data_IF_953567557821
#
_entry.id   IF_953567557821
#
_cell.length_a   1.000
_cell.length_b   1.000
_cell.length_c   1.000
_cell.angle_alpha   90.00
_cell.angle_beta   90.00
_cell.angle_gamma   90.00
#
_symmetry.space_group_name_H-M   'P 1'
#
loop_
_entity.id
_entity.type
_entity.pdbx_description
1 polymer ?
#
# COMPACT_ATOMS: atom_id res chain seq x y z
N UNK A 1 -93.29 6.46 -22.20
CA UNK A 1 -92.46 5.43 -22.15
C UNK A 1 -91.16 5.56 -23.40
N UNK A 2 -90.57 5.87 -22.76
CA UNK A 2 -88.58 5.85 -23.63
C UNK A 2 -87.69 5.10 -22.85
N UNK A 3 -87.49 3.43 -23.30
CA UNK A 3 -86.74 2.49 -22.90
C UNK A 3 -85.24 3.21 -23.08
N UNK A 4 -84.49 3.62 -21.80
CA UNK A 4 -83.08 3.71 -22.24
C UNK A 4 -82.44 2.60 -22.46
N UNK A 5 -81.44 2.41 -23.20
CA UNK A 5 -80.45 1.26 -23.21
C UNK A 5 -79.09 1.77 -22.95
N UNK A 6 -78.62 0.90 -21.70
CA UNK A 6 -77.26 1.70 -21.56
C UNK A 6 -76.01 0.87 -22.13
N UNK A 7 -75.56 1.28 -22.76
CA UNK A 7 -74.16 0.72 -23.04
C UNK A 7 -72.80 0.83 -22.18
N UNK A 8 -73.05 -0.74 -21.77
CA UNK A 8 -71.70 -1.49 -20.72
C UNK A 8 -70.53 -1.37 -22.20
N UNK A 9 -69.59 0.17 -21.46
CA UNK A 9 -68.18 0.21 -22.00
C UNK A 9 -67.19 -0.71 -21.93
N UNK A 10 -66.67 -2.00 -22.25
CA UNK A 10 -65.66 -3.04 -21.75
C UNK A 10 -64.69 -1.87 -21.80
N UNK A 11 -63.49 -1.33 -20.93
CA UNK A 11 -62.29 -1.41 -20.72
C UNK A 11 -61.63 -2.21 -20.43
N UNK A 12 -60.89 -2.58 -22.00
CA UNK A 12 -59.52 -3.28 -21.53
C UNK A 12 -58.23 -2.50 -21.02
N UNK A 13 -58.28 -3.19 -19.67
CA UNK A 13 -56.91 -2.89 -19.43
C UNK A 13 -55.82 -3.64 -19.71
N UNK A 14 -54.89 -3.18 -20.36
CA UNK A 14 -53.75 -3.60 -20.68
C UNK A 14 -53.17 -3.24 -19.69
N UNK A 15 -52.77 -4.64 -19.00
CA UNK A 15 -51.90 -4.97 -17.51
C UNK A 15 -50.03 -5.25 -18.50
N UNK A 16 -49.53 -3.91 -18.21
CA UNK A 16 -48.09 -4.20 -18.50
C UNK A 16 -47.76 -4.72 -17.53
N UNK A 17 -47.32 -6.20 -17.58
CA UNK A 17 -46.75 -6.90 -16.32
C UNK A 17 -44.98 -6.52 -16.80
N UNK A 18 -44.50 -5.24 -15.47
CA UNK A 18 -43.28 -5.33 -15.04
C UNK A 18 -42.79 -6.37 -15.09
N UNK A 19 -41.72 -7.58 -15.84
CA UNK A 19 -41.16 -8.18 -15.42
C UNK A 19 -40.34 -8.06 -14.80
N UNK A 20 -39.77 -7.76 -13.78
CA UNK A 20 -38.79 -7.43 -13.27
C UNK A 20 -38.03 -8.95 -13.33
N UNK A 21 -37.08 -8.31 -14.33
CA UNK A 21 -35.75 -9.89 -14.27
C UNK A 21 -34.99 -9.56 -12.54
N UNK A 22 -35.07 -9.89 -11.77
CA UNK A 22 -34.47 -10.68 -10.79
C UNK A 22 -33.60 -11.53 -11.07
N UNK A 23 -32.25 -10.85 -12.09
CA UNK A 23 -31.07 -11.47 -12.01
C UNK A 23 -30.58 -12.48 -10.67
N UNK A 24 -31.70 -13.27 -10.58
CA UNK A 24 -30.52 -14.32 -10.00
C UNK A 24 -28.98 -14.54 -9.99
N UNK A 25 -28.49 -14.01 -9.23
CA UNK A 25 -27.18 -14.13 -9.38
C UNK A 25 -26.73 -14.95 -8.55
N UNK A 26 -26.33 -15.92 -9.85
CA UNK A 26 -25.83 -17.66 -9.40
C UNK A 26 -24.20 -16.80 -8.93
N UNK A 27 -24.23 -17.13 -7.44
CA UNK A 27 -23.32 -17.08 -6.52
C UNK A 27 -22.87 -18.90 -7.14
N UNK A 28 -21.79 -19.01 -8.26
CA UNK A 28 -21.38 -19.70 -8.12
C UNK A 28 -20.35 -20.07 -7.10
N UNK A 29 -20.69 -20.80 -5.98
CA UNK A 29 -20.11 -21.27 -5.07
C UNK A 29 -18.95 -22.62 -5.58
N UNK A 30 -18.05 -21.99 -6.18
CA UNK A 30 -17.48 -22.80 -6.42
C UNK A 30 -16.13 -23.50 -5.60
N UNK A 31 -16.37 -24.04 -4.94
CA UNK A 31 -15.48 -24.23 -4.11
C UNK A 31 -13.56 -24.07 -3.98
N UNK A 32 -13.24 -24.55 -6.07
CA UNK A 32 -12.09 -23.86 -6.34
C UNK A 32 -11.79 -22.64 -6.27
N UNK A 33 -12.93 -21.65 -7.12
CA UNK A 33 -13.09 -20.05 -7.20
C UNK A 33 -12.81 -19.30 -5.82
N UNK A 34 -13.32 -20.19 -4.46
CA UNK A 34 -13.14 -19.44 -3.67
C UNK A 34 -11.95 -20.15 -2.85
N UNK A 35 -11.33 -21.16 -2.94
CA UNK A 35 -9.63 -21.21 -2.99
C UNK A 35 -8.76 -20.48 -3.95
N UNK A 36 -9.08 -20.09 -4.77
CA UNK A 36 -8.54 -19.20 -5.73
C UNK A 36 -8.64 -17.71 -5.40
N UNK A 37 -9.68 -17.58 -4.63
CA UNK A 37 -10.05 -16.13 -4.44
C UNK A 37 -8.79 -15.77 -2.69
N UNK A 38 -9.31 -17.20 -1.99
CA UNK A 38 -8.82 -16.88 -0.95
C UNK A 38 -7.20 -17.09 -0.58
N UNK A 39 -6.26 -17.62 -2.00
CA UNK A 39 -5.13 -17.74 -2.08
C UNK A 39 -4.53 -16.58 -2.73
N UNK A 40 -5.18 -16.06 -3.85
CA UNK A 40 -5.05 -14.65 -4.54
C UNK A 40 -5.13 -13.62 -3.23
N UNK A 41 -5.70 -13.45 -2.26
CA UNK A 41 -6.53 -12.62 -0.72
C UNK A 41 -4.89 -12.81 -0.14
N UNK A 42 -4.41 -14.34 -0.01
CA UNK A 42 -3.45 -14.59 0.80
C UNK A 42 -1.85 -13.61 0.35
N UNK A 43 -1.84 -14.16 -0.94
CA UNK A 43 -1.05 -13.87 -1.77
C UNK A 43 -0.65 -11.77 -1.56
N UNK A 44 -1.97 -11.46 -1.11
CA UNK A 44 -1.90 -9.57 -1.48
C UNK A 44 -1.73 -9.21 0.19
N UNK A 45 -2.44 -10.14 0.86
CA UNK A 45 -2.23 -9.44 2.45
C UNK A 45 -1.01 -9.69 3.08
N UNK A 46 -0.17 -8.77 3.12
CA UNK A 46 0.99 -8.44 3.69
C UNK A 46 0.72 -8.07 5.70
N UNK A 47 1.77 -8.35 6.08
CA UNK A 47 1.26 -7.70 7.52
C UNK A 47 1.15 -6.37 7.27
N UNK A 48 0.64 -5.24 8.40
CA UNK A 48 1.21 -3.87 8.02
C UNK A 48 2.56 -3.51 8.74
N UNK A 49 3.60 -2.48 8.15
CA UNK A 49 4.67 -2.04 8.35
C UNK A 49 4.46 -1.44 9.18
N UNK A 50 5.31 -2.10 10.88
CA UNK A 50 5.36 -1.59 12.23
C UNK A 50 6.81 -0.42 12.05
N UNK A 51 6.37 0.46 12.53
CA UNK A 51 7.27 1.52 12.64
C UNK A 51 8.37 1.57 14.19
N UNK A 52 9.52 1.08 14.10
CA UNK A 52 10.38 0.77 15.42
C UNK A 52 10.87 2.32 15.83
N UNK A 53 9.96 3.07 17.22
CA UNK A 53 10.25 4.44 17.24
C UNK A 53 12.05 4.51 17.58
N UNK A 54 12.25 5.93 16.42
CA UNK A 54 13.23 6.66 17.52
C UNK A 54 12.89 7.87 17.89
N UNK A 55 13.81 8.25 18.46
CA UNK A 55 14.09 9.78 19.67
C UNK A 55 14.78 10.78 18.57
N UNK A 56 14.99 10.83 17.21
CA UNK A 56 15.93 11.47 16.37
C UNK A 56 15.40 11.69 15.19
N UNK A 57 14.13 10.90 14.38
CA UNK A 57 13.11 11.13 13.27
C UNK A 57 11.89 10.64 14.10
N UNK A 58 10.40 11.44 13.19
CA UNK A 58 9.40 10.59 13.42
C UNK A 58 9.18 9.85 11.90
N UNK A 59 8.45 9.03 12.01
CA UNK A 59 8.04 8.49 10.82
C UNK A 59 6.68 8.48 10.29
N UNK A 60 6.25 8.67 9.56
CA UNK A 60 4.65 8.49 9.19
C UNK A 60 4.69 7.68 7.98
N UNK A 61 3.82 6.60 7.90
CA UNK A 61 3.77 5.82 6.56
C UNK A 61 2.24 6.74 5.93
N UNK A 62 2.24 6.86 4.92
CA UNK A 62 1.33 7.38 3.76
C UNK A 62 0.55 6.40 3.02
N UNK A 63 1.42 5.42 2.97
CA UNK A 63 1.30 3.66 1.73
C UNK A 63 1.58 2.86 2.57
N UNK A 64 0.94 1.68 2.46
CA UNK A 64 1.33 0.51 2.37
C UNK A 64 0.31 -0.43 2.11
N UNK A 65 0.83 -0.90 1.31
CA UNK A 65 0.21 -1.61 0.23
C UNK A 65 0.69 -2.15 -1.18
N UNK A 66 0.20 -3.52 -1.37
CA UNK A 66 0.59 -4.16 -2.68
C UNK A 66 0.43 -3.44 -3.84
N UNK A 67 0.58 -3.00 -4.72
CA UNK A 67 0.72 -2.43 -5.74
C UNK A 67 0.51 -3.31 -7.73
N UNK A 68 -0.45 -3.85 -7.85
CA UNK A 68 -0.62 -4.02 -9.25
C UNK A 68 -0.17 -3.13 -10.78
N UNK A 69 0.04 -3.88 -11.37
CA UNK A 69 0.04 -3.80 -13.06
C UNK A 69 -0.43 -4.40 -14.19
N UNK A 70 -0.93 -4.40 -15.06
CA UNK A 70 -1.62 -5.54 -16.15
C UNK A 70 -0.22 -5.87 -16.64
N UNK A 71 0.57 -5.27 -16.74
CA UNK A 71 2.08 -6.25 -17.25
C UNK A 71 3.31 -6.58 -16.50
N UNK A 72 3.25 -6.28 -15.20
CA UNK A 72 4.52 -6.19 -14.34
C UNK A 72 3.94 -6.62 -13.00
N UNK A 73 4.94 -7.73 -12.69
CA UNK A 73 4.28 -8.71 -11.05
C UNK A 73 4.21 -7.79 -9.98
N UNK A 74 2.39 -7.77 -9.27
CA UNK A 74 2.77 -7.27 -8.19
C UNK A 74 3.91 -6.79 -7.46
N UNK A 75 4.58 -5.67 -6.75
CA UNK A 75 4.96 -5.05 -6.09
C UNK A 75 4.50 -4.69 -4.38
N UNK A 76 5.27 -4.45 -3.58
CA UNK A 76 5.05 -4.26 -2.14
C UNK A 76 5.47 -2.88 -2.42
N UNK A 77 4.88 -1.93 -2.12
CA UNK A 77 5.03 -0.06 -1.91
C UNK A 77 4.67 -0.16 -0.35
N UNK A 78 6.10 0.90 0.37
CA UNK A 78 5.75 1.37 1.22
C UNK A 78 6.58 2.97 1.61
N UNK A 79 5.72 3.68 1.79
CA UNK A 79 6.17 4.98 1.19
C UNK A 79 5.31 5.77 2.31
N UNK A 80 6.38 7.29 2.98
CA UNK A 80 5.76 7.95 3.87
C UNK A 80 6.87 8.98 3.92
N UNK A 81 6.38 9.51 5.07
CA UNK A 81 7.34 11.17 5.58
C UNK A 81 8.01 10.64 6.81
N UNK A 82 9.47 11.11 6.72
CA UNK A 82 10.33 11.39 7.80
C UNK A 82 10.56 12.70 8.42
N UNK A 83 10.39 13.07 9.22
CA UNK A 83 10.62 14.50 9.87
C UNK A 83 11.99 14.45 10.76
N UNK A 84 12.97 15.14 10.58
CA UNK A 84 13.76 14.97 11.82
C UNK A 84 13.32 15.70 13.28
N UNK A 85 13.34 15.24 14.66
CA UNK A 85 13.23 15.50 15.41
C UNK A 85 14.22 15.99 16.68
N UNK A 86 15.68 16.06 16.07
CA UNK A 86 16.41 16.25 16.50
C UNK A 86 16.45 18.32 16.51
N UNK A 87 17.85 18.56 17.37
CA UNK A 87 18.36 19.90 17.50
C UNK A 87 18.79 20.29 16.21
N UNK A 88 19.62 19.25 15.18
CA UNK A 88 20.42 19.19 14.79
C UNK A 88 20.16 19.31 13.19
N UNK A 89 20.41 19.67 12.12
CA UNK A 89 20.62 19.42 10.65
C UNK A 89 20.93 17.69 10.47
N UNK A 90 20.27 17.48 9.51
CA UNK A 90 20.84 15.60 9.09
C UNK A 90 21.00 15.87 7.69
N UNK A 91 22.72 15.34 7.66
CA UNK A 91 22.51 15.29 6.04
C UNK A 91 21.75 14.04 5.25
N UNK A 92 20.89 13.23 5.51
CA UNK A 92 20.31 12.25 5.24
C UNK A 92 19.63 11.33 6.36
N UNK A 93 18.23 10.53 6.23
CA UNK A 93 18.23 9.81 6.52
C UNK A 93 17.70 8.48 5.98
N UNK A 94 18.45 7.34 6.67
CA UNK A 94 18.80 5.86 6.30
C UNK A 94 17.89 5.25 7.70
N UNK A 95 17.30 4.57 6.35
CA UNK A 95 16.21 3.41 7.25
C UNK A 95 16.45 2.11 6.87
N UNK A 96 16.11 1.41 7.79
CA UNK A 96 16.04 0.19 7.51
C UNK A 96 14.23 -0.85 6.99
N UNK A 97 13.96 -1.45 6.38
CA UNK A 97 12.95 -2.24 5.99
C UNK A 97 13.50 -3.44 6.48
N UNK A 98 12.86 -4.39 7.29
CA UNK A 98 12.87 -5.71 7.45
C UNK A 98 11.86 -6.70 7.47
N UNK A 99 11.88 -7.73 6.51
CA UNK A 99 10.65 -8.75 6.60
C UNK A 99 11.33 -9.80 7.66
N UNK A 100 10.53 -10.63 8.74
CA UNK A 100 10.85 -11.10 9.79
C UNK A 100 9.73 -12.56 9.40
N UNK A 101 10.37 -13.53 10.15
CA UNK A 101 9.26 -14.95 9.98
C UNK A 101 8.34 -14.70 11.42
N UNK A 102 7.54 -15.58 11.83
CA UNK A 102 7.01 -15.72 13.01
C UNK A 102 7.91 -15.67 14.50
N UNK A 103 9.34 -16.29 14.54
CA UNK A 103 10.17 -16.28 15.44
C UNK A 103 10.76 -14.84 15.59
N UNK A 104 10.96 -13.90 14.94
CA UNK A 104 11.41 -12.62 14.55
C UNK A 104 12.80 -12.63 13.60
N UNK A 105 13.05 -13.77 13.42
CA UNK A 105 14.07 -13.77 12.74
C UNK A 105 14.07 -13.30 11.35
N UNK A 106 14.57 -12.33 10.81
CA UNK A 106 15.00 -11.49 9.84
C UNK A 106 15.43 -12.27 8.35
N UNK A 107 14.65 -12.85 7.78
CA UNK A 107 14.84 -12.93 5.97
C UNK A 107 15.53 -12.20 4.97
N UNK A 108 14.93 -11.21 5.33
CA UNK A 108 15.34 -10.16 3.99
C UNK A 108 15.51 -8.76 4.67
N UNK A 109 15.98 -7.78 4.05
CA UNK A 109 16.52 -6.27 4.33
C UNK A 109 16.70 -5.46 3.81
N UNK A 110 16.70 -4.32 3.23
CA UNK A 110 16.91 -3.61 2.70
C UNK A 110 16.63 -1.75 3.03
N UNK A 111 18.18 -1.58 2.68
CA UNK A 111 18.00 0.09 2.92
C UNK A 111 17.00 0.63 2.66
N UNK A 112 16.70 1.93 3.12
CA UNK A 112 15.62 3.20 2.63
C UNK A 112 16.10 4.38 2.71
N UNK A 113 16.58 5.62 2.11
CA UNK A 113 17.21 6.72 2.51
C UNK A 113 15.59 7.77 2.11
N UNK A 114 15.43 9.06 2.71
CA UNK A 114 14.81 10.00 2.54
C UNK A 114 15.03 10.73 0.91
N UNK A 115 13.97 10.88 0.39
CA UNK A 115 14.40 11.17 -0.92
C UNK A 115 15.08 12.27 -1.67
N UNK A 116 15.02 12.99 -0.93
CA UNK A 116 16.76 14.12 -1.02
C UNK A 116 17.40 13.25 -1.40
N UNK A 117 18.26 12.33 -0.32
CA UNK A 117 19.48 11.21 -0.32
C UNK A 117 19.35 10.17 -1.48
N UNK A 118 18.09 9.78 -1.35
CA UNK A 118 17.63 8.78 -2.12
C UNK A 118 17.92 9.07 -4.25
N UNK A 119 17.79 10.56 -4.27
CA UNK A 119 18.01 11.27 -5.67
C UNK A 119 19.47 11.50 -5.73
N UNK A 120 20.39 10.58 -4.92
CA UNK A 120 21.94 11.18 -5.31
C UNK A 120 22.25 9.69 -5.78
N UNK A 121 21.96 8.71 -6.13
CA UNK A 121 21.87 7.25 -6.70
C UNK A 121 21.80 6.37 -5.60
N UNK A 122 22.46 4.85 -5.95
CA UNK A 122 22.77 4.12 -4.91
C UNK A 122 23.41 4.56 -3.70
N UNK A 123 23.46 3.30 -2.64
CA UNK A 123 24.05 3.30 -1.38
C UNK A 123 25.93 3.96 -1.31
N UNK A 124 25.94 3.06 -2.11
CA UNK A 124 27.74 3.68 -2.30
C UNK A 124 27.70 4.95 -3.13
N UNK A 125 27.08 5.59 -3.95
CA UNK A 125 27.20 6.57 -4.75
C UNK A 125 26.84 8.09 -3.75
N UNK A 126 25.53 7.47 -2.68
CA UNK A 126 25.18 8.26 -1.77
C UNK A 126 26.03 8.38 -0.69
N UNK A 127 26.44 7.50 -0.40
CA UNK A 127 27.97 7.55 0.39
C UNK A 127 29.49 8.07 0.32
N UNK A 128 29.39 8.34 -1.20
CA UNK A 128 30.57 9.08 -2.08
C UNK A 128 30.54 10.54 -2.10
N UNK A 129 28.70 11.05 -2.48
CA UNK A 129 28.27 11.85 -2.39
C UNK A 129 28.37 13.09 -1.13
N UNK A 130 27.95 12.53 -0.02
CA UNK A 130 27.73 13.14 0.92
C UNK A 130 29.04 13.22 1.39
N UNK A 131 30.14 12.46 1.59
CA UNK A 131 31.53 12.51 1.93
C UNK A 131 31.78 13.89 1.14
N UNK A 132 31.75 13.71 -0.29
CA UNK A 132 32.34 14.68 -0.67
C UNK A 132 31.81 16.08 -0.35
N UNK A 133 30.73 16.02 -0.57
CA UNK A 133 29.67 17.26 0.17
C UNK A 133 28.93 16.73 0.85
N UNK A 134 29.61 17.50 2.32
CA UNK A 134 28.99 17.20 3.42
C UNK A 134 27.61 18.59 3.27
N UNK A 135 26.91 18.13 4.37
CA UNK A 135 25.66 18.98 4.49
C UNK A 135 25.16 19.86 3.17
N UNK A 136 25.07 18.91 1.94
CA UNK A 136 24.27 18.92 0.79
C UNK A 136 22.74 18.80 1.42
N UNK A 137 21.99 19.94 0.96
CA UNK A 137 20.99 19.98 0.71
C UNK A 137 20.29 19.31 2.51
N UNK A 138 20.59 19.53 3.80
CA UNK A 138 20.42 18.74 4.96
C UNK A 138 19.06 18.98 5.10
N UNK A 139 18.20 17.78 6.01
CA UNK A 139 16.96 17.92 6.39
C UNK A 139 17.23 18.67 8.14
N UNK A 140 16.36 19.70 8.21
CA UNK A 140 16.88 20.90 9.13
C UNK A 140 15.64 20.41 10.15
N UNK A 141 16.19 20.99 11.48
CA UNK A 141 15.11 20.60 12.67
C UNK A 141 13.81 20.91 12.23
N UNK A 142 13.04 19.60 12.65
CA UNK A 142 11.56 20.42 12.07
C UNK A 142 11.34 20.24 10.49
N UNK A 143 12.25 19.78 10.21
CA UNK A 143 11.92 19.59 8.66
C UNK A 143 11.39 18.26 8.59
N UNK A 144 10.74 17.97 7.32
CA UNK A 144 10.24 16.37 7.10
C UNK A 144 10.86 16.36 5.15
N UNK A 145 11.08 15.12 5.07
CA UNK A 145 11.23 14.74 3.52
C UNK A 145 10.42 13.34 3.23
N UNK A 146 10.17 12.78 2.23
CA UNK A 146 9.66 11.83 1.87
C UNK A 146 10.33 10.61 1.83
N UNK A 147 10.35 8.77 1.95
CA UNK A 147 10.80 8.01 1.48
C UNK A 147 9.41 7.12 0.79
N UNK A 148 10.61 6.45 -0.28
CA UNK A 148 9.51 5.61 -0.91
C UNK A 148 10.46 3.64 -1.00
N UNK A 149 9.78 2.78 -1.03
CA UNK A 149 10.71 1.64 -1.05
C UNK A 149 9.63 1.13 -1.80
N UNK A 150 9.91 0.16 -2.86
CA UNK A 150 8.85 -0.70 -3.91
C UNK A 150 9.73 -1.76 -4.17
N UNK A 151 9.26 -3.43 -4.25
CA UNK A 151 9.85 -4.19 -4.31
C UNK A 151 9.10 -5.48 -5.36
N UNK A 152 9.11 -6.00 -5.99
CA UNK A 152 8.53 -6.46 -6.65
C UNK A 152 8.06 -8.00 -5.61
N UNK A 153 6.86 -8.56 -5.34
CA UNK A 153 6.00 -9.66 -4.28
C UNK A 153 7.26 -10.92 -4.59
N UNK A 154 7.39 -11.28 -5.47
CA UNK A 154 8.06 -12.64 -5.79
C UNK A 154 9.48 -12.53 -5.30
N UNK A 155 10.02 -11.44 -5.44
CA UNK A 155 11.47 -11.61 -4.53
C UNK A 155 11.55 -11.19 -3.11
N UNK A 156 10.13 -11.59 -2.53
CA UNK A 156 10.36 -11.52 -1.07
C UNK A 156 10.14 -13.14 -0.72
N UNK A 157 10.85 -13.37 0.40
CA UNK A 157 10.65 -14.40 0.95
C UNK A 157 8.75 -14.49 1.82
N UNK A 158 8.13 -15.45 2.22
CA UNK A 158 7.25 -15.78 2.82
C UNK A 158 7.20 -15.06 4.14
N UNK A 159 7.22 -14.19 4.80
CA UNK A 159 7.23 -13.47 5.80
C UNK A 159 5.90 -13.30 6.66
N UNK A 160 6.14 -13.13 7.89
CA UNK A 160 5.04 -12.91 8.71
C UNK A 160 5.03 -11.17 9.57
N UNK A 161 6.29 -10.58 9.36
CA UNK A 161 6.03 -9.44 10.17
C UNK A 161 6.93 -8.12 9.26
N UNK A 162 6.68 -7.18 9.43
CA UNK A 162 7.32 -6.39 8.52
C UNK A 162 7.59 -4.86 9.52
N UNK A 163 9.78 -4.76 9.60
CA UNK A 163 9.69 -3.17 10.62
C UNK A 163 10.54 -2.52 9.32
N UNK A 164 10.05 -1.23 10.27
CA UNK A 164 10.73 0.25 9.15
C UNK A 164 11.55 0.96 11.06
N UNK A 165 12.65 0.79 10.89
CA UNK A 165 13.20 1.61 11.80
C UNK A 165 14.59 2.33 11.12
N UNK A 166 15.11 3.31 12.03
CA UNK A 166 16.23 3.96 11.43
C UNK A 166 17.31 3.09 11.75
N UNK A 167 18.41 3.40 10.53
CA UNK A 167 19.81 2.58 10.91
C UNK A 167 21.23 3.56 12.27
N UNK A 168 20.74 2.99 13.33
CA UNK A 168 21.68 4.11 14.19
C UNK A 168 22.96 4.20 13.84
N UNK A 169 23.70 3.96 13.19
CA UNK A 169 24.87 4.00 12.46
C UNK A 169 25.19 4.85 11.38
N UNK A 170 23.57 5.76 11.04
CA UNK A 170 23.71 6.63 9.92
C UNK A 170 24.00 8.16 10.90
N UNK A 171 24.81 7.93 11.85
CA UNK A 171 24.92 9.72 12.42
C UNK A 171 26.26 10.43 12.09
#
# INVERSE_FOLDING_TARGET
MRKLIALAGLALSIGIANVAHAGAQVQLTDPEAAQHEAARKAYYDHPATQIVPSKDIKVVITKDSIMRSCCMPPNLVVAGDVTNTTSHPMDYVKMIISFEDSSGKVLHAETIYNLKAASLGEDDEVKRILNEKPHFDPLQPGGTDHFSFSIPTPMLPKFAKVELYQDPIAQ
#
